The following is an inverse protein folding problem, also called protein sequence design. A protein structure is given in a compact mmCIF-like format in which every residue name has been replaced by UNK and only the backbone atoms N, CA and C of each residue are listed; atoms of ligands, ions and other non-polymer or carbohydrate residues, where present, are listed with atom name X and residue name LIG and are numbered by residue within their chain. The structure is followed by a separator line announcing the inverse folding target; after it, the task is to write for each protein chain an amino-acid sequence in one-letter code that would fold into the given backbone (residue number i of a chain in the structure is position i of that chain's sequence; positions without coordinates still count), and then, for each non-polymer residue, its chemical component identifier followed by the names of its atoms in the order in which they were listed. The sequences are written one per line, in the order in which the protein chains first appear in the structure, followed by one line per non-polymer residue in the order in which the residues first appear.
data_IF_434145474588
#
_entry.id   IF_434145474588
#
_cell.length_a   1.000
_cell.length_b   1.000
_cell.length_c   1.000
_cell.angle_alpha   90.00
_cell.angle_beta   90.00
_cell.angle_gamma   90.00
#
_symmetry.space_group_name_H-M   'P 1'
#
loop_
_entity.id
_entity.type
_entity.pdbx_description
1 polymer ?
#
# COMPACT_ATOMS: atom_id res chain seq x y z
N UNK A 1 -53.89 -10.53 -0.58
CA UNK A 1 -52.90 -10.38 0.17
C UNK A 1 -51.61 -10.72 0.17
N UNK A 2 -51.03 -9.84 0.07
CA UNK A 2 -49.09 -9.64 -1.00
C UNK A 2 -48.63 -9.45 0.50
N UNK A 3 -47.65 -10.61 1.17
CA UNK A 3 -47.33 -10.65 2.20
C UNK A 3 -45.66 -9.66 1.83
N UNK A 4 -45.01 -8.78 2.82
CA UNK A 4 -43.98 -8.16 2.29
C UNK A 4 -42.89 -9.11 2.50
N UNK A 5 -41.71 -8.93 1.46
CA UNK A 5 -40.59 -9.65 1.62
C UNK A 5 -39.66 -8.93 2.62
N UNK A 6 -38.74 -9.75 3.42
CA UNK A 6 -38.03 -9.02 4.43
C UNK A 6 -37.05 -8.65 3.45
N UNK A 7 -36.60 -7.40 3.57
CA UNK A 7 -35.49 -6.65 3.29
C UNK A 7 -34.58 -7.11 3.96
N UNK A 8 -33.81 -7.85 2.77
CA UNK A 8 -32.59 -8.42 3.48
C UNK A 8 -31.49 -7.47 3.36
N UNK A 9 -30.92 -6.30 4.66
CA UNK A 9 -30.03 -6.02 4.29
C UNK A 9 -28.44 -6.14 4.17
N UNK A 10 -27.52 -6.01 3.43
CA UNK A 10 -26.42 -6.37 2.87
C UNK A 10 -25.79 -7.23 4.07
N UNK A 11 -24.89 -7.75 4.00
CA UNK A 11 -24.36 -8.11 5.47
C UNK A 11 -23.21 -7.13 5.50
N UNK A 12 -23.15 -7.02 6.69
CA UNK A 12 -21.90 -5.81 7.19
C UNK A 12 -20.28 -6.54 6.66
N UNK A 13 -19.52 -5.46 6.49
CA UNK A 13 -18.02 -6.47 6.03
C UNK A 13 -17.67 -6.75 7.38
N UNK A 14 -16.38 -8.14 7.00
CA UNK A 14 -15.78 -8.36 7.62
C UNK A 14 -14.71 -7.79 7.73
N UNK A 15 -13.82 -7.78 8.89
CA UNK A 15 -12.72 -7.06 9.48
C UNK A 15 -11.56 -6.74 7.57
N UNK A 16 -11.40 -7.99 6.94
CA UNK A 16 -10.38 -7.68 6.01
C UNK A 16 -10.76 -7.15 4.98
N UNK A 17 -12.27 -7.60 4.83
CA UNK A 17 -12.89 -6.44 3.80
C UNK A 17 -12.93 -5.13 3.74
N UNK A 18 -13.21 -4.88 4.89
CA UNK A 18 -13.10 -3.72 5.90
C UNK A 18 -11.64 -2.98 5.46
N UNK A 19 -10.71 -3.59 5.71
CA UNK A 19 -9.34 -2.86 5.39
C UNK A 19 -9.08 -3.08 3.56
N UNK A 20 -9.45 -4.08 2.88
CA UNK A 20 -9.12 -3.96 1.48
C UNK A 20 -10.16 -3.14 1.20
N UNK A 21 -11.31 -2.88 1.55
CA UNK A 21 -12.43 -1.82 1.26
C UNK A 21 -11.84 -0.53 1.37
N UNK A 22 -11.14 -0.28 2.40
CA UNK A 22 -10.28 1.28 2.91
C UNK A 22 -9.38 1.22 1.96
N UNK A 23 -8.45 0.36 1.77
CA UNK A 23 -7.23 0.70 0.22
C UNK A 23 -7.62 0.55 -1.03
N UNK A 24 -8.77 0.23 -1.12
CA UNK A 24 -9.77 0.63 -2.78
C UNK A 24 -9.52 2.30 -2.82
N UNK A 25 -10.24 2.40 -1.55
CA UNK A 25 -11.37 3.64 -1.67
C UNK A 25 -9.39 5.13 -1.19
N UNK A 26 -8.58 4.42 -0.88
CA UNK A 26 -7.19 5.44 -0.26
C UNK A 26 -6.69 5.52 -2.39
N UNK A 27 -7.12 4.43 -3.01
CA UNK A 27 -6.74 4.93 -4.16
C UNK A 27 -7.69 5.23 -5.22
N UNK A 28 -8.57 5.62 -5.24
CA UNK A 28 -9.40 6.49 -5.92
C UNK A 28 -9.55 7.85 -5.58
N UNK A 29 -8.84 9.09 -6.43
CA UNK A 29 -8.58 10.40 -6.36
C UNK A 29 -10.18 10.90 -5.82
N UNK A 30 -10.77 10.81 -6.39
CA UNK A 30 -12.48 11.98 -6.51
C UNK A 30 -12.77 11.28 -4.79
N UNK A 31 -12.87 10.09 -4.59
CA UNK A 31 -12.98 9.75 -3.06
C UNK A 31 -12.04 10.73 -2.13
N UNK A 32 -10.69 10.44 -2.06
CA UNK A 32 -10.00 11.08 -1.33
C UNK A 32 -9.64 12.66 -1.61
N UNK A 33 -10.16 13.28 -2.89
CA UNK A 33 -10.35 15.14 -2.72
C UNK A 33 -11.56 14.93 -2.03
N UNK A 34 -12.76 14.15 -2.27
CA UNK A 34 -13.92 14.88 -1.13
C UNK A 34 -13.40 14.74 0.43
N UNK A 35 -12.98 13.30 0.63
CA UNK A 35 -12.69 13.20 1.91
C UNK A 35 -11.78 14.05 2.58
N UNK A 36 -11.05 14.64 1.86
CA UNK A 36 -10.14 15.89 2.39
C UNK A 36 -10.77 16.77 2.52
N UNK A 37 -11.76 17.31 2.03
CA UNK A 37 -13.07 18.78 1.97
C UNK A 37 -13.41 18.50 3.67
N UNK A 38 -13.41 17.49 4.03
CA UNK A 38 -13.51 17.37 5.44
C UNK A 38 -14.92 16.79 6.33
N UNK A 39 -16.20 16.96 5.65
CA UNK A 39 -16.95 17.13 6.13
C UNK A 39 -18.04 16.36 4.82
N UNK A 40 -18.22 14.70 4.76
CA UNK A 40 -19.00 14.49 3.83
C UNK A 40 -19.14 12.92 4.28
N UNK A 41 -20.38 12.42 3.19
CA UNK A 41 -20.40 10.61 3.24
C UNK A 41 -19.51 10.17 3.48
N UNK A 42 -18.11 10.47 2.95
CA UNK A 42 -16.79 9.87 2.57
C UNK A 42 -15.97 9.59 4.27
N UNK A 43 -16.32 10.71 4.92
CA UNK A 43 -15.64 10.65 6.34
C UNK A 43 -16.40 9.92 7.50
N UNK A 44 -17.82 9.74 6.89
CA UNK A 44 -18.55 8.59 7.90
C UNK A 44 -18.38 7.16 7.06
N UNK A 45 -18.14 7.09 6.27
CA UNK A 45 -17.51 5.80 5.16
C UNK A 45 -16.05 5.11 5.91
N UNK A 46 -15.44 6.28 5.56
CA UNK A 46 -14.03 5.89 6.54
C UNK A 46 -13.46 5.72 7.71
N UNK A 47 -14.32 6.46 8.60
CA UNK A 47 -15.01 5.90 9.96
C UNK A 47 -15.61 4.88 10.62
N UNK A 48 -16.65 4.15 9.38
CA UNK A 48 -16.95 3.23 9.81
C UNK A 48 -16.23 2.28 9.38
N UNK A 49 -15.59 1.69 8.12
CA UNK A 49 -14.47 1.63 8.02
C UNK A 49 -13.45 1.01 9.19
N UNK A 50 -12.78 2.11 9.53
CA UNK A 50 -12.01 2.20 9.89
C UNK A 50 -11.96 1.20 12.15
N UNK A 51 -13.17 1.48 12.21
CA UNK A 51 -13.84 0.73 13.04
C UNK A 51 -14.04 -0.20 13.04
N UNK A 52 -14.36 -1.41 11.86
CA UNK A 52 -14.41 -2.55 11.46
C UNK A 52 -12.92 -3.37 11.59
N UNK A 53 -12.49 -2.60 10.29
CA UNK A 53 -10.54 -3.03 9.60
C UNK A 53 -9.56 -3.23 11.18
N UNK A 54 -9.73 -2.20 12.44
CA UNK A 54 -8.99 -2.01 13.59
C UNK A 54 -9.07 -3.94 13.96
N UNK A 55 -10.16 -4.36 13.87
CA UNK A 55 -10.53 -5.76 14.37
C UNK A 55 -9.59 -6.64 13.31
N UNK A 56 -8.77 -6.54 12.17
CA UNK A 56 -8.41 -7.33 11.15
C UNK A 56 -7.12 -7.72 11.94
N UNK A 57 -6.75 -9.44 11.75
CA UNK A 57 -5.35 -10.02 12.44
C UNK A 57 -4.22 -9.46 11.19
N UNK A 58 -4.66 -9.19 10.18
CA UNK A 58 -3.38 -9.06 9.08
C UNK A 58 -2.81 -7.45 8.96
N UNK A 59 -1.77 -7.40 9.89
CA UNK A 59 -1.41 -6.20 10.39
C UNK A 59 -0.37 -5.53 9.02
N UNK A 60 -0.26 -6.29 7.93
CA UNK A 60 0.48 -5.34 6.90
C UNK A 60 -0.96 -4.69 6.35
N UNK A 61 -1.95 -5.64 5.82
CA UNK A 61 -3.18 -5.39 5.33
C UNK A 61 -3.61 -3.94 6.26
N UNK A 62 -3.63 -3.95 7.47
CA UNK A 62 -4.03 -2.46 8.34
C UNK A 62 -3.12 -1.81 7.84
N UNK A 63 -1.83 -2.03 7.73
CA UNK A 63 -0.39 -0.66 7.59
C UNK A 63 -1.00 -0.33 5.77
N UNK A 64 -1.20 -0.73 4.85
CA UNK A 64 -1.25 -0.91 3.50
C UNK A 64 -2.80 0.75 4.00
N UNK A 65 -3.48 0.02 4.85
CA UNK A 65 -5.32 0.63 4.77
C UNK A 65 -4.89 1.84 5.70
N UNK A 66 -3.53 2.18 6.12
CA UNK A 66 -3.27 3.72 7.05
C UNK A 66 -4.34 3.18 8.50
N UNK A 67 -4.46 2.00 8.76
CA UNK A 67 -5.34 1.67 10.10
C UNK A 67 -4.18 1.45 11.55
N UNK A 68 -4.30 2.10 12.46
CA UNK A 68 -3.97 1.68 13.63
C UNK A 68 -4.59 0.79 14.34
N UNK A 69 -3.09 0.31 15.30
CA UNK A 69 -3.96 -0.72 15.82
C UNK A 69 -4.60 -0.23 17.19
N UNK A 70 -5.13 -1.35 17.69
CA UNK A 70 -6.23 -1.15 18.89
C UNK A 70 -5.73 -0.85 20.04
N UNK A 71 -4.83 0.42 20.35
CA UNK A 71 -3.75 0.10 21.12
C UNK A 71 -3.85 1.95 21.64
N UNK A 72 -3.75 2.09 22.86
CA UNK A 72 -3.13 3.69 23.21
C UNK A 72 -1.79 3.81 22.77
N UNK A 73 -0.54 2.88 22.58
CA UNK A 73 0.67 2.80 22.17
C UNK A 73 0.91 2.24 21.55
N UNK A 74 1.25 2.73 20.23
CA UNK A 74 1.36 1.67 18.74
C UNK A 74 2.91 1.43 18.58
N UNK A 75 2.79 0.32 18.10
CA UNK A 75 4.07 -0.37 17.80
C UNK A 75 4.74 0.09 16.31
N UNK A 76 6.22 0.59 16.48
CA UNK A 76 7.34 1.04 15.83
C UNK A 76 7.11 0.93 14.36
N UNK A 77 7.39 -0.63 14.86
CA UNK A 77 7.03 -1.68 13.21
C UNK A 77 6.13 -1.64 12.25
N UNK A 78 4.78 -1.11 13.38
CA UNK A 78 3.41 -0.73 12.78
C UNK A 78 3.54 0.47 12.13
N UNK A 79 3.59 1.40 12.30
CA UNK A 79 3.80 3.09 12.23
C UNK A 79 4.53 3.25 11.14
N UNK A 80 5.66 2.12 11.36
CA UNK A 80 6.83 2.34 10.04
C UNK A 80 6.10 1.74 8.81
N UNK A 81 5.03 0.31 8.31
CA UNK A 81 4.79 0.31 7.48
C UNK A 81 3.58 0.99 7.27
N UNK A 82 2.97 1.64 7.86
CA UNK A 82 1.88 2.33 7.42
C UNK A 82 2.88 3.58 6.93
N UNK A 83 3.61 4.31 7.28
CA UNK A 83 4.49 5.58 6.51
C UNK A 83 5.16 4.89 5.61
N UNK A 84 5.78 3.43 5.48
CA UNK A 84 6.47 3.04 3.88
C UNK A 84 5.29 3.14 3.11
N UNK A 85 4.00 1.97 3.43
CA UNK A 85 2.98 2.37 2.09
C UNK A 85 2.81 3.62 1.69
N UNK A 86 2.57 4.42 2.96
CA UNK A 86 1.95 5.93 2.23
C UNK A 86 3.00 6.57 1.18
N UNK A 87 4.06 6.36 1.38
CA UNK A 87 5.30 6.90 0.47
C UNK A 87 5.59 6.16 -0.50
N UNK A 88 5.45 4.45 -0.71
CA UNK A 88 5.48 3.87 -1.76
C UNK A 88 3.87 4.18 -2.78
N UNK A 89 2.89 4.46 -2.26
CA UNK A 89 1.90 4.75 -3.43
C UNK A 89 1.82 6.02 -3.57
N UNK A 90 2.72 7.35 -2.93
CA UNK A 90 3.07 8.56 -3.25
C UNK A 90 4.12 8.13 -4.02
N UNK A 91 4.88 7.26 -4.44
CA UNK A 91 5.64 7.24 -5.18
C UNK A 91 5.05 6.09 -6.69
N UNK A 92 3.73 6.25 -6.69
CA UNK A 92 3.02 5.41 -7.41
C UNK A 92 3.02 3.82 -7.76
N UNK A 93 3.35 3.27 -6.81
CA UNK A 93 3.73 1.79 -6.36
C UNK A 93 2.23 1.09 -6.05
N UNK A 94 2.11 0.10 -7.19
CA UNK A 94 0.93 -0.54 -7.06
C UNK A 94 1.01 -1.28 -5.52
N UNK A 95 -0.19 -1.23 -5.07
CA UNK A 95 -1.17 -2.03 -3.32
C UNK A 95 0.09 -3.62 -3.77
N UNK A 96 -0.07 -4.67 -4.68
CA UNK A 96 0.02 -5.70 -4.29
C UNK A 96 1.64 -5.92 -4.65
N UNK A 97 2.73 -4.75 -4.81
CA UNK A 97 4.08 -4.28 -4.70
C UNK A 97 4.07 -4.01 -3.07
N UNK A 98 3.33 -3.49 -3.25
CA UNK A 98 3.88 -2.16 -1.36
C UNK A 98 3.36 -3.85 -0.27
N UNK A 99 2.53 -4.75 -0.77
CA UNK A 99 2.29 -5.87 0.15
C UNK A 99 3.94 -6.63 0.48
N UNK A 100 4.47 -6.92 -0.96
CA UNK A 100 5.35 -7.72 -1.20
C UNK A 100 7.08 -7.01 -0.42
N UNK A 101 6.39 -5.93 -0.48
CA UNK A 101 7.88 -5.23 0.29
C UNK A 101 7.41 -5.30 2.02
N UNK A 102 6.37 -5.20 2.35
CA UNK A 102 6.29 -4.78 3.71
C UNK A 102 5.86 -5.93 4.61
N UNK A 103 5.64 -7.06 3.85
CA UNK A 103 6.10 -8.69 4.25
C UNK A 103 7.69 -8.96 4.28
N UNK A 104 8.24 -8.37 3.33
CA UNK A 104 10.07 -8.06 3.53
C UNK A 104 10.11 -9.49 2.61
N UNK A 105 9.53 -10.03 1.42
CA UNK A 105 10.06 -10.90 0.59
C UNK A 105 10.94 -10.71 0.02
N UNK A 106 11.67 -12.14 0.34
CA UNK A 106 13.45 -12.64 -0.67
C UNK A 106 12.84 -11.98 -2.53
N UNK A 107 13.47 -11.40 -3.00
CA UNK A 107 13.72 -11.58 -4.19
C UNK A 107 15.02 -12.37 -4.77
N UNK A 108 14.69 -12.66 -6.03
CA UNK A 108 15.61 -14.01 -6.67
C UNK A 108 16.95 -13.04 -6.52
N UNK A 109 18.40 -14.18 -6.80
CA UNK A 109 19.70 -13.62 -7.06
C UNK A 109 19.59 -13.18 -8.46
N UNK A 110 18.81 -13.38 -9.78
CA UNK A 110 18.74 -12.80 -10.66
C UNK A 110 17.44 -11.36 -10.69
N UNK A 111 16.84 -11.64 -10.43
CA UNK A 111 15.72 -10.07 -10.05
C UNK A 111 16.88 -9.07 -9.42
N UNK A 112 17.54 -9.43 -7.85
CA UNK A 112 18.63 -8.40 -7.57
C UNK A 112 19.39 -7.88 -8.51
N UNK A 113 20.39 -8.82 -9.37
CA UNK A 113 21.46 -8.62 -10.39
C UNK A 113 20.67 -8.08 -11.14
N UNK A 114 19.79 -8.07 -11.97
CA UNK A 114 19.14 -7.01 -13.10
C UNK A 114 18.59 -5.47 -12.14
N UNK A 115 17.57 -5.78 -11.35
CA UNK A 115 17.88 -4.27 -10.59
C UNK A 115 18.76 -3.53 -10.52
N UNK A 116 19.90 -4.05 -9.62
CA UNK A 116 21.23 -3.51 -9.87
C UNK A 116 22.12 -3.03 -10.80
N UNK A 117 21.72 -3.67 -12.00
CA UNK A 117 22.30 -3.26 -13.43
C UNK A 117 21.36 -2.07 -13.71
N UNK A 118 20.00 -2.35 -13.85
CA UNK A 118 19.07 -1.24 -14.26
C UNK A 118 19.35 -0.14 -13.37
N UNK A 119 19.30 0.15 -12.62
CA UNK A 119 19.44 1.05 -11.87
C UNK A 119 21.04 1.64 -11.94
N UNK A 120 22.31 1.03 -12.33
CA UNK A 120 23.07 1.64 -12.20
C UNK A 120 23.41 2.24 -13.77
N UNK A 121 22.44 1.80 -14.94
CA UNK A 121 22.15 1.85 -16.66
C UNK A 121 21.73 3.68 -16.08
N UNK A 122 20.29 3.42 -15.64
CA UNK A 122 19.40 4.81 -15.14
C UNK A 122 20.28 5.89 -14.96
N UNK A 123 20.98 5.70 -13.57
CA UNK A 123 21.74 6.48 -12.98
C UNK A 123 23.14 7.21 -14.29
N UNK A 124 23.32 6.44 -14.93
CA UNK A 124 24.04 6.93 -16.81
C UNK A 124 23.46 7.82 -17.63
N UNK A 125 22.10 7.88 -17.74
CA UNK A 125 20.94 8.23 -18.59
C UNK A 125 21.04 9.41 -18.25
N UNK A 126 21.72 10.80 -19.18
CA UNK A 126 21.34 12.31 -18.58
C UNK A 126 19.92 12.12 -18.50
N UNK A 127 19.02 11.90 -19.30
CA UNK A 127 17.75 12.18 -19.18
C UNK A 127 16.74 11.95 -18.48
N UNK A 128 16.87 10.78 -18.26
CA UNK A 128 16.67 9.98 -17.17
C UNK A 128 16.89 10.41 -15.39
N UNK A 129 18.20 10.81 -15.47
CA UNK A 129 18.75 11.63 -14.22
C UNK A 129 18.08 12.76 -14.05
N UNK A 130 18.01 13.48 -15.18
CA UNK A 130 17.40 14.83 -15.10
C UNK A 130 15.86 14.86 -14.66
N UNK A 131 14.83 14.13 -15.03
CA UNK A 131 13.39 13.81 -15.14
C UNK A 131 13.68 13.25 -13.00
N UNK A 132 14.48 12.48 -12.80
CA UNK A 132 14.38 12.01 -11.31
C UNK A 132 14.71 13.37 -10.47
N UNK A 133 15.55 14.28 -10.87
CA UNK A 133 16.19 15.52 -10.02
C UNK A 133 14.97 16.29 -9.88
N UNK A 134 14.31 16.24 -11.13
CA UNK A 134 13.00 17.36 -11.32
C UNK A 134 11.85 16.99 -10.71
N UNK A 135 11.85 15.46 -10.26
CA UNK A 135 10.58 14.62 -8.94
C UNK A 135 9.67 14.50 -10.12
N UNK A 136 10.23 14.45 -11.69
CA UNK A 136 9.21 13.06 -12.30
C UNK A 136 8.79 12.09 -12.20
N UNK A 137 7.11 11.85 -12.20
CA UNK A 137 6.51 10.48 -11.46
C UNK A 137 7.13 9.43 -11.61
N UNK A 138 7.27 9.55 -12.84
CA UNK A 138 7.76 7.82 -13.39
C UNK A 138 8.95 7.52 -12.85
N UNK A 139 9.96 8.70 -13.05
CA UNK A 139 11.01 8.31 -12.58
C UNK A 139 11.33 7.95 -11.15
N UNK A 140 10.72 8.53 -10.95
CA UNK A 140 10.57 8.46 -9.24
C UNK A 140 10.19 7.01 -9.17
N UNK A 141 9.74 6.43 -9.70
CA UNK A 141 8.11 5.20 -9.19
C UNK A 141 9.22 4.36 -9.56
N UNK A 142 10.39 4.48 -11.02
CA UNK A 142 10.82 3.55 -11.36
C UNK A 142 12.02 3.23 -10.67
N UNK A 143 12.85 4.27 -9.84
CA UNK A 143 13.99 4.68 -9.16
C UNK A 143 13.97 3.85 -7.74
N UNK A 144 12.55 4.11 -7.40
CA UNK A 144 11.59 3.43 -6.09
C UNK A 144 11.61 2.03 -6.06
N UNK A 145 11.60 1.69 -6.86
CA UNK A 145 10.94 0.03 -7.23
C UNK A 145 12.09 -0.68 -7.26
N UNK A 146 13.28 0.21 -8.32
CA UNK A 146 14.55 -0.58 -8.28
C UNK A 146 15.50 -0.76 -6.73
N UNK A 147 15.13 0.85 -5.90
CA UNK A 147 15.97 0.44 -4.92
C UNK A 147 15.36 -0.32 -3.50
N UNK A 148 13.67 -0.66 -3.85
CA UNK A 148 13.34 -1.74 -2.92
C UNK A 148 13.84 -2.93 -3.33
N UNK A 149 13.60 -3.33 -4.72
CA UNK A 149 14.02 -4.79 -5.21
C UNK A 149 15.78 -5.13 -4.55
N UNK A 150 16.65 -3.75 -4.69
CA UNK A 150 18.25 -4.12 -4.42
C UNK A 150 18.21 -4.04 -2.80
N UNK A 151 17.59 -3.80 -1.94
CA UNK A 151 17.30 -3.04 -0.78
C UNK A 151 17.01 -4.80 0.30
N UNK A 152 16.19 -5.12 -0.82
CA UNK A 152 15.34 -6.66 -0.36
C UNK A 152 16.34 -7.90 0.09
N UNK A 153 16.15 -8.78 0.84
CA UNK A 153 16.67 -10.16 0.73
C UNK A 153 17.05 -10.67 0.25
N UNK A 154 17.89 -11.28 -0.45
CA UNK A 154 18.22 -12.44 -1.91
C UNK A 154 18.04 -13.82 -1.49
N UNK A 155 16.77 -14.76 -1.86
CA UNK A 155 16.43 -16.01 -1.83
C UNK A 155 18.08 -16.92 -1.44
N UNK A 156 18.48 -17.34 -1.03
CA UNK A 156 19.42 -18.54 -0.51
C UNK A 156 19.28 -19.19 -1.91
N UNK A 157 20.24 -19.74 -2.74
CA UNK A 157 20.54 -20.57 -3.24
C UNK A 157 20.45 -21.79 -3.04
N UNK A 158 19.65 -22.52 -3.17
CA UNK A 158 19.80 -24.14 -2.40
C UNK A 158 20.26 -25.04 -3.27
N UNK A 159 21.78 -24.52 -3.27
CA UNK A 159 22.81 -25.62 -4.01
C UNK A 159 22.33 -27.01 -3.71
N UNK A 160 21.89 -27.46 -4.67
CA UNK A 160 21.63 -28.87 -4.96
C UNK A 160 22.66 -29.87 -4.94
#
# INVERSE_FOLDING_TARGET
MTEPQPIQTPPAPTPDEAVAKLADLRSNKDWTDNFLKGNGPQVAEFRSLSEIAIKSGDRIEKAIAGVLDDSPVQESGHIQNIGAAAWLREAGVETGVIRQVLTGDEVTPQEHAAATATKARLLKDQDFTKRYMASDGEAVRQMTLLNVIVSSKVKAEKQS
#
